data_IF_910823187494
#
_entry.id   IF_910823187494
#
_cell.length_a   1.000
_cell.length_b   1.000
_cell.length_c   1.000
_cell.angle_alpha   90.00
_cell.angle_beta   90.00
_cell.angle_gamma   90.00
#
_symmetry.space_group_name_H-M   'P 1'
#
loop_
_entity.id
_entity.type
_entity.pdbx_description
1 polymer ?
#
# COMPACT_ATOMS: atom_id res chain seq x y z
N UNK A 1 -17.81 -1.84 39.72
CA UNK A 1 -18.49 -1.38 37.98
C UNK A 1 -17.26 -1.78 37.27
N UNK A 2 -18.21 -2.37 36.37
CA UNK A 2 -17.42 -2.44 35.17
C UNK A 2 -17.81 -1.85 33.98
N UNK A 3 -16.42 -0.86 34.16
CA UNK A 3 -16.27 0.10 32.47
C UNK A 3 -15.45 -1.05 31.60
N UNK A 4 -16.18 -1.17 30.51
CA UNK A 4 -16.02 -2.46 29.65
C UNK A 4 -15.55 -1.09 28.78
N UNK A 5 -14.10 -1.46 28.71
CA UNK A 5 -13.44 -0.52 27.13
C UNK A 5 -14.05 -1.45 25.97
N UNK A 6 -14.72 -1.07 25.00
CA UNK A 6 -15.16 -1.46 24.09
C UNK A 6 -14.25 -1.15 22.90
N UNK A 7 -13.01 -1.42 22.60
CA UNK A 7 -11.99 -1.66 21.51
C UNK A 7 -12.70 -1.85 20.59
N UNK A 8 -12.95 -0.41 19.63
CA UNK A 8 -13.44 -0.89 18.26
C UNK A 8 -11.96 -0.83 17.61
N UNK A 9 -11.64 -2.23 17.53
CA UNK A 9 -10.63 -2.81 16.83
C UNK A 9 -11.10 -2.42 15.27
N UNK A 10 -10.72 -1.33 14.55
CA UNK A 10 -10.58 -1.11 13.22
C UNK A 10 -9.86 -2.00 12.91
N UNK A 11 -9.84 -3.18 12.15
CA UNK A 11 -9.44 -4.31 11.37
C UNK A 11 -8.39 -3.43 10.28
N UNK A 12 -7.11 -3.31 11.29
CA UNK A 12 -6.12 -2.86 10.93
C UNK A 12 -5.74 -4.19 9.92
N UNK A 13 -6.23 -4.74 8.45
CA UNK A 13 -5.26 -5.59 8.07
C UNK A 13 -3.36 -5.16 8.11
N UNK A 14 -2.95 -6.26 8.93
CA UNK A 14 -1.13 -6.18 8.87
C UNK A 14 -0.88 -6.36 7.17
N UNK A 15 -0.34 -5.14 7.02
CA UNK A 15 0.33 -5.54 5.71
C UNK A 15 1.17 -6.56 5.54
N UNK A 16 1.03 -7.68 4.07
CA UNK A 16 1.95 -8.25 3.72
C UNK A 16 2.98 -7.82 2.29
N UNK A 17 4.06 -8.04 3.11
CA UNK A 17 5.19 -7.01 1.94
C UNK A 17 5.43 -8.45 0.97
N UNK A 18 5.11 -9.65 0.83
CA UNK A 18 5.52 -10.65 0.24
C UNK A 18 4.23 -10.42 -0.77
N UNK A 19 2.93 -10.40 -0.33
CA UNK A 19 1.78 -10.59 -1.50
C UNK A 19 1.51 -8.69 -1.91
N UNK A 20 2.62 -7.89 -1.48
CA UNK A 20 2.86 -6.55 -1.89
C UNK A 20 3.87 -6.91 -2.99
N UNK A 21 4.99 -7.67 -2.97
CA UNK A 21 5.93 -7.57 -4.37
C UNK A 21 5.12 -8.54 -5.34
N UNK A 22 4.69 -9.25 -4.91
CA UNK A 22 3.61 -10.40 -6.27
C UNK A 22 2.78 -9.01 -6.99
N UNK A 23 1.89 -8.65 -6.16
CA UNK A 23 0.93 -7.30 -6.60
C UNK A 23 1.79 -6.07 -7.72
N UNK A 24 3.02 -5.57 -7.01
CA UNK A 24 4.23 -4.19 -7.12
C UNK A 24 4.23 -5.62 -8.62
N UNK A 25 5.35 -6.72 -8.99
CA UNK A 25 5.57 -7.35 -10.09
C UNK A 25 4.58 -7.47 -11.56
N UNK A 26 2.99 -7.95 -10.89
CA UNK A 26 2.21 -8.09 -11.86
C UNK A 26 2.16 -6.35 -12.09
N UNK A 27 1.80 -5.40 -11.69
CA UNK A 27 0.70 -3.89 -12.09
C UNK A 27 1.96 -2.89 -11.96
N UNK A 28 2.77 -2.87 -11.21
CA UNK A 28 3.59 -1.30 -11.09
C UNK A 28 5.36 -1.43 -11.79
N UNK A 29 6.34 -2.72 -11.79
CA UNK A 29 7.13 -2.98 -12.33
C UNK A 29 7.60 -3.08 -13.94
N UNK A 30 6.68 -2.78 -14.52
CA UNK A 30 6.13 -2.47 -16.22
C UNK A 30 6.71 -0.88 -16.17
N UNK A 31 7.20 -0.06 -15.09
CA UNK A 31 7.42 1.20 -15.01
C UNK A 31 8.15 1.77 -13.81
N UNK A 32 7.99 1.37 -12.91
CA UNK A 32 8.79 1.61 -11.56
C UNK A 32 9.28 0.50 -10.95
N UNK A 33 10.24 0.46 -10.26
CA UNK A 33 11.32 -0.64 -9.63
C UNK A 33 11.13 -0.08 -8.03
N UNK A 34 11.16 -1.43 -7.06
CA UNK A 34 11.23 -0.82 -6.09
C UNK A 34 12.38 0.35 -5.52
N UNK A 35 13.55 0.63 -6.22
CA UNK A 35 14.73 1.35 -5.88
C UNK A 35 14.15 2.69 -5.79
N UNK A 36 13.00 2.91 -6.67
CA UNK A 36 12.23 3.98 -7.36
C UNK A 36 11.77 4.58 -5.71
N UNK A 37 11.97 4.24 -4.65
CA UNK A 37 11.10 4.44 -3.54
C UNK A 37 11.72 4.08 -2.66
N UNK A 38 12.91 4.23 -2.49
CA UNK A 38 14.32 4.06 -1.41
C UNK A 38 14.16 5.21 -0.57
N UNK A 39 13.61 4.96 0.47
CA UNK A 39 13.61 6.07 1.68
C UNK A 39 12.29 6.67 1.83
N UNK A 40 11.54 6.28 0.64
CA UNK A 40 9.92 6.61 0.84
C UNK A 40 9.39 5.60 2.08
N UNK A 41 8.21 6.07 3.01
CA UNK A 41 7.88 5.75 3.96
C UNK A 41 6.46 4.70 3.27
N UNK A 42 6.89 3.17 4.00
CA UNK A 42 4.77 2.76 3.54
C UNK A 42 3.73 3.68 3.81
N UNK A 43 3.48 4.46 4.82
CA UNK A 43 2.49 5.26 5.01
C UNK A 43 2.62 6.19 3.98
N UNK A 44 3.25 6.17 3.29
CA UNK A 44 3.49 7.85 2.26
C UNK A 44 2.91 7.23 1.22
N UNK A 45 3.76 5.80 0.80
CA UNK A 45 3.07 5.44 -0.13
C UNK A 45 1.81 4.85 -0.65
N UNK A 46 1.35 4.43 1.04
CA UNK A 46 -0.26 3.92 0.58
C UNK A 46 -1.02 5.06 0.38
N UNK A 47 -0.54 6.13 1.01
CA UNK A 47 -1.66 7.34 0.86
C UNK A 47 -1.59 7.79 -0.85
N UNK A 48 -0.16 7.65 -1.13
CA UNK A 48 0.17 7.92 -2.77
C UNK A 48 -0.71 7.09 -3.68
N UNK A 49 -0.83 5.44 -3.61
CA UNK A 49 -1.45 4.70 -4.37
C UNK A 49 -2.92 5.24 -4.22
N UNK A 50 -3.53 5.06 -2.39
CA UNK A 50 -5.15 5.07 -2.58
C UNK A 50 -5.64 6.37 -3.62
N UNK A 51 -4.50 7.79 -3.55
CA UNK A 51 -4.99 8.81 -4.31
C UNK A 51 -5.47 8.67 -5.91
N UNK A 52 -3.43 7.95 -6.22
CA UNK A 52 -3.70 7.62 -7.59
C UNK A 52 -5.20 6.66 -8.30
N UNK A 53 -5.47 6.17 -7.15
CA UNK A 53 -6.33 4.48 -7.67
C UNK A 53 -8.02 5.45 -7.24
N UNK A 54 -8.12 6.23 -6.67
CA UNK A 54 -9.27 7.39 -6.64
C UNK A 54 -9.19 8.65 -7.97
N UNK A 55 -7.92 8.25 -8.18
CA UNK A 55 -8.15 9.45 -9.79
C UNK A 55 -7.93 11.11 -9.30
N UNK A 56 -7.46 11.51 -8.03
CA UNK A 56 -7.01 12.48 -7.44
C UNK A 56 -5.57 12.96 -7.96
N UNK A 57 -4.44 11.89 -8.46
CA UNK A 57 -3.22 11.65 -9.11
C UNK A 57 -2.92 11.38 -10.32
N UNK A 58 -2.72 12.01 -11.52
CA UNK A 58 -3.28 11.17 -12.47
C UNK A 58 -1.49 10.18 -12.88
N UNK A 59 -1.88 9.04 -13.03
CA UNK A 59 -0.88 8.30 -13.52
C UNK A 59 -1.53 7.87 -14.52
N UNK A 60 -0.22 6.61 -15.40
CA UNK A 60 -0.57 6.36 -17.26
C UNK A 60 -1.54 5.40 -17.33
N UNK A 61 -1.88 5.04 -16.33
CA UNK A 61 -2.66 3.57 -16.50
C UNK A 61 -3.66 4.01 -15.61
N UNK A 62 -4.93 3.47 -15.46
CA UNK A 62 -5.61 3.18 -14.55
C UNK A 62 -5.35 2.44 -13.68
N UNK A 63 -5.86 2.73 -12.40
CA UNK A 63 -5.54 1.26 -11.25
C UNK A 63 -6.79 0.89 -10.70
N UNK A 64 -6.61 -0.07 -10.00
CA UNK A 64 -8.13 -0.66 -9.40
C UNK A 64 -7.37 -1.65 -8.41
N UNK A 65 -6.96 -1.18 -7.23
CA UNK A 65 -6.70 -1.92 -6.48
C UNK A 65 -7.70 -2.14 -4.76
N UNK A 66 -7.64 -2.93 -4.39
CA UNK A 66 -8.46 -3.30 -3.41
C UNK A 66 -7.38 -2.09 -2.28
N UNK A 67 -8.57 -2.09 -1.06
CA UNK A 67 -7.51 -1.35 0.01
C UNK A 67 -6.49 -2.54 0.88
N UNK A 68 -6.42 -3.42 0.54
CA UNK A 68 -5.39 -4.77 1.08
C UNK A 68 -4.11 -4.87 0.20
N UNK A 69 -4.45 -4.68 -1.00
CA UNK A 69 -3.56 -4.40 -2.19
C UNK A 69 -2.65 -3.25 -1.96
N UNK A 70 -3.42 -2.19 -1.92
CA UNK A 70 -2.68 -1.16 -1.57
C UNK A 70 -1.69 -1.10 -0.45
N UNK A 71 -1.94 -1.01 0.92
CA UNK A 71 -1.15 -1.17 2.24
C UNK A 71 -0.22 -2.42 1.70
N UNK A 72 -0.56 -3.67 0.92
CA UNK A 72 0.44 -4.08 0.66
C UNK A 72 1.53 -3.88 -0.34
N UNK A 73 1.51 -3.48 -1.41
CA UNK A 73 2.35 -2.47 -2.01
C UNK A 73 3.01 -1.97 -1.32
N UNK A 74 2.38 -1.04 -0.63
CA UNK A 74 3.43 0.22 0.34
C UNK A 74 4.50 -0.36 1.03
N UNK A 75 3.63 -1.63 1.51
CA UNK A 75 4.66 -2.43 2.72
C UNK A 75 5.78 -2.43 1.79
N UNK A 76 5.90 -3.49 0.70
CA UNK A 76 6.44 -3.80 0.21
C UNK A 76 7.76 -2.37 -0.17
N UNK A 77 7.32 -1.85 -0.88
CA UNK A 77 8.08 -0.37 -1.64
C UNK A 77 8.80 0.14 -0.18
N UNK A 78 7.83 0.23 0.83
CA UNK A 78 8.64 1.29 2.04
C UNK A 78 9.46 0.62 2.62
N UNK A 79 10.03 -0.60 2.20
CA UNK A 79 11.40 -1.06 2.25
C UNK A 79 12.41 -1.26 1.51
N UNK A 80 12.01 -0.64 0.44
CA UNK A 80 13.06 -0.48 -0.74
C UNK A 80 13.17 -1.36 -1.81
N UNK A 81 12.21 -2.72 -1.62
CA UNK A 81 11.87 -3.92 -2.16
C UNK A 81 12.52 -4.99 -1.69
N UNK A 82 12.94 -5.08 -0.60
CA UNK A 82 13.77 -5.96 0.17
C UNK A 82 12.72 -6.87 1.06
#
# INVERSE_FOLDING_TARGET
MTAGLTLCSGIATAADAAAGKAAAQSKCVQCHEADDWEGESAASLESLIRDIVAGKVKHKSKLQLSEAEIADIAAYWGKGGK
#
